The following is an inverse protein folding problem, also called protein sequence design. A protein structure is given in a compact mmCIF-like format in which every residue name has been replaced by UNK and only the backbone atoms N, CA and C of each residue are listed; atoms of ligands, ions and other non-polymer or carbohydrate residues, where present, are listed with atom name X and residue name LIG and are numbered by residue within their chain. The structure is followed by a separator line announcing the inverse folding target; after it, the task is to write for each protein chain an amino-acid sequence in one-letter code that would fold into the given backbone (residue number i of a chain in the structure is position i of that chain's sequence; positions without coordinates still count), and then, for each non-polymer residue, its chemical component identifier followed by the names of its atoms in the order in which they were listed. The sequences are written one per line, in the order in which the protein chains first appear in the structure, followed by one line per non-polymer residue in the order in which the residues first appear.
data_IF_272592296698
#
_entry.id   IF_272592296698
#
_cell.length_a   1.000
_cell.length_b   1.000
_cell.length_c   1.000
_cell.angle_alpha   90.00
_cell.angle_beta   90.00
_cell.angle_gamma   90.00
#
_symmetry.space_group_name_H-M   'P 1'
#
loop_
_entity.id
_entity.type
_entity.pdbx_description
1 polymer ?
#
# COMPACT_ATOMS: atom_id res chain seq x y z
N UNK A 1 -34.63 5.93 -1.67
CA UNK A 1 -33.30 4.89 -2.03
C UNK A 1 -33.42 4.06 -3.16
N UNK A 2 -33.22 3.29 -3.91
CA UNK A 2 -33.54 2.60 -5.44
C UNK A 2 -32.87 1.87 -4.93
N UNK A 3 -33.34 0.31 -5.49
CA UNK A 3 -32.93 -0.76 -5.70
C UNK A 3 -31.21 -1.13 -5.65
N UNK A 4 -30.83 -0.04 -7.03
CA UNK A 4 -29.72 0.40 -7.69
C UNK A 4 -28.72 0.79 -7.27
N UNK A 5 -28.45 0.93 -6.24
CA UNK A 5 -27.67 1.73 -5.32
C UNK A 5 -26.87 0.42 -4.62
N UNK A 6 -27.81 -0.85 -4.32
CA UNK A 6 -27.31 -2.14 -3.51
C UNK A 6 -25.87 -2.83 -4.70
N UNK A 7 -25.94 -2.30 -5.73
CA UNK A 7 -25.09 -3.23 -6.75
C UNK A 7 -23.61 -2.80 -6.36
N UNK A 8 -22.86 -2.24 -6.13
CA UNK A 8 -21.52 -1.77 -6.30
C UNK A 8 -20.87 -1.90 -4.83
N UNK A 9 -21.49 -2.28 -4.19
CA UNK A 9 -20.52 -2.49 -3.12
C UNK A 9 -19.93 -3.12 -3.29
N UNK A 10 -18.17 -3.21 -3.51
CA UNK A 10 -16.83 -3.71 -3.85
C UNK A 10 -16.32 -3.86 -2.36
N UNK A 11 -16.81 -4.61 -1.50
CA UNK A 11 -16.45 -4.19 0.05
C UNK A 11 -15.02 -4.47 -0.07
N UNK A 12 -14.33 -3.73 0.56
CA UNK A 12 -12.54 -3.63 0.56
C UNK A 12 -12.76 -5.23 1.63
N UNK A 13 -12.47 -6.00 0.59
CA UNK A 13 -11.78 -7.38 2.02
C UNK A 13 -10.69 -7.54 2.53
N UNK A 14 -10.91 -6.81 3.61
CA UNK A 14 -10.23 -6.74 4.59
C UNK A 14 -10.17 -8.33 5.12
N UNK A 15 -9.16 -8.81 5.00
CA UNK A 15 -9.27 -10.50 5.94
C UNK A 15 -9.40 -10.52 7.71
N UNK A 16 -10.51 -11.11 7.99
CA UNK A 16 -10.89 -11.02 9.48
C UNK A 16 -10.57 -12.63 9.96
N UNK A 17 -9.66 -12.59 9.04
CA UNK A 17 -9.01 -14.21 9.23
C UNK A 17 -7.83 -15.08 8.83
N UNK A 18 -6.76 -15.54 9.00
CA UNK A 18 -5.55 -16.12 8.33
C UNK A 18 -6.10 -16.81 7.05
N UNK A 19 -7.59 -17.24 7.28
CA UNK A 19 -7.72 -18.36 6.34
C UNK A 19 -8.68 -17.50 4.78
N UNK A 20 -8.85 -16.30 5.39
CA UNK A 20 -9.31 -15.31 4.23
C UNK A 20 -8.27 -14.36 3.99
N UNK A 21 -7.72 -14.25 4.40
CA UNK A 21 -6.21 -13.73 3.92
C UNK A 21 -5.32 -14.69 2.63
N UNK A 22 -5.39 -15.82 3.16
CA UNK A 22 -5.04 -16.56 2.14
C UNK A 22 -5.93 -16.64 0.66
N UNK A 23 -7.02 -16.52 1.36
CA UNK A 23 -7.95 -16.53 -0.03
C UNK A 23 -7.85 -15.91 -0.92
N UNK A 24 -7.66 -14.50 -0.19
CA UNK A 24 -7.48 -13.14 -0.62
C UNK A 24 -6.30 -13.25 -1.95
N UNK A 25 -5.19 -13.65 -1.65
CA UNK A 25 -3.85 -13.82 -2.35
C UNK A 25 -3.78 -15.02 -3.08
N UNK A 26 -4.24 -16.30 -2.46
CA UNK A 26 -4.43 -17.19 -3.17
C UNK A 26 -5.28 -17.08 -4.93
N UNK A 27 -6.36 -16.34 -5.10
CA UNK A 27 -7.21 -16.29 -5.93
C UNK A 27 -6.46 -15.73 -7.00
N UNK A 28 -5.71 -15.06 -7.46
CA UNK A 28 -5.05 -14.37 -7.90
C UNK A 28 -3.55 -15.02 -8.11
N UNK A 29 -2.81 -15.28 -7.42
CA UNK A 29 -1.34 -15.79 -7.60
C UNK A 29 -0.71 -16.80 -7.86
N UNK A 30 -2.15 -18.00 -7.82
CA UNK A 30 -1.61 -19.39 -8.16
C UNK A 30 -2.29 -19.68 -9.44
N UNK A 31 -3.07 -18.68 -10.38
CA UNK A 31 -3.72 -18.77 -11.03
C UNK A 31 -2.60 -19.47 -12.88
N UNK A 32 -3.11 -20.86 -13.49
CA UNK A 32 -1.99 -20.51 -14.56
C UNK A 32 -2.42 -19.47 -15.47
N UNK A 33 -1.07 -19.31 -16.21
CA UNK A 33 -0.82 -17.77 -16.71
C UNK A 33 -2.22 -17.27 -17.47
N UNK A 34 -2.75 -18.18 -18.31
CA UNK A 34 -3.92 -18.21 -19.06
C UNK A 34 -5.36 -17.54 -18.37
N UNK A 35 -5.01 -18.40 -17.70
CA UNK A 35 -6.64 -18.09 -16.60
C UNK A 35 -5.87 -16.62 -15.63
N UNK A 36 -5.06 -16.51 -15.18
CA UNK A 36 -4.57 -15.31 -14.43
C UNK A 36 -5.03 -13.89 -15.43
N UNK A 37 -4.16 -14.37 -17.19
CA UNK A 37 -4.30 -13.46 -17.84
C UNK A 37 -6.15 -13.08 -18.23
N UNK A 38 -6.99 -13.99 -18.00
CA UNK A 38 -8.76 -13.95 -18.61
C UNK A 38 -9.06 -13.20 -17.01
N UNK A 39 -8.80 -13.29 -16.17
CA UNK A 39 -9.26 -13.06 -14.93
C UNK A 39 -9.17 -11.95 -14.74
N UNK A 40 -7.76 -10.97 -14.81
CA UNK A 40 -7.23 -9.53 -15.03
C UNK A 40 -8.07 -9.30 -16.09
N UNK A 41 -8.57 -9.46 -17.18
CA UNK A 41 -8.96 -8.66 -18.61
C UNK A 41 -10.79 -8.86 -17.99
N UNK A 42 -11.31 -9.78 -17.61
CA UNK A 42 -12.32 -9.71 -17.02
C UNK A 42 -12.74 -8.73 -15.31
N UNK A 43 -11.77 -8.85 -14.52
CA UNK A 43 -12.03 -7.77 -13.51
C UNK A 43 -11.72 -6.44 -13.87
N UNK A 44 -12.48 -5.94 -14.83
CA UNK A 44 -12.55 -4.73 -15.33
C UNK A 44 -11.87 -3.70 -13.74
N UNK A 45 -11.19 -3.21 -13.66
CA UNK A 45 -10.63 -2.38 -13.48
C UNK A 45 -11.16 -1.06 -14.37
N UNK A 46 -12.19 -0.22 -13.96
CA UNK A 46 -12.34 0.49 -14.44
C UNK A 46 -11.54 1.60 -14.62
N UNK A 47 -10.74 1.31 -15.10
CA UNK A 47 -10.01 2.52 -15.88
C UNK A 47 -10.80 3.16 -16.45
N UNK A 48 -11.69 3.99 -16.24
CA UNK A 48 -11.80 5.62 -17.07
C UNK A 48 -11.04 5.96 -18.06
N UNK A 49 -11.16 5.33 -19.50
CA UNK A 49 -10.55 6.10 -20.58
C UNK A 49 -10.25 7.66 -20.05
N UNK A 50 -9.49 8.24 -19.56
CA UNK A 50 -9.02 9.94 -19.97
C UNK A 50 -9.68 9.77 -21.18
N UNK A 51 -10.63 10.23 -21.09
CA UNK A 51 -11.03 10.63 -23.28
C UNK A 51 -9.95 11.71 -23.59
N UNK A 52 -8.79 11.80 -23.40
CA UNK A 52 -8.25 12.59 -23.69
C UNK A 52 -7.69 12.21 -25.38
N UNK A 53 -8.63 13.06 -25.94
CA UNK A 53 -8.67 13.23 -27.35
C UNK A 53 -7.45 13.78 -27.35
N UNK A 54 -6.60 12.57 -28.33
CA UNK A 54 -5.14 12.86 -28.66
C UNK A 54 -5.57 13.86 -29.99
N UNK A 55 -5.65 14.97 -29.60
CA UNK A 55 -5.01 15.88 -30.79
C UNK A 55 -3.95 15.21 -32.01
N UNK A 56 -3.73 14.97 -32.80
CA UNK A 56 -2.61 14.62 -33.80
C UNK A 56 -1.95 15.90 -33.61
N UNK A 57 -0.28 15.04 -32.87
CA UNK A 57 0.67 16.29 -32.50
C UNK A 57 0.98 17.44 -33.58
N UNK A 58 0.80 18.51 -33.47
CA UNK A 58 0.91 19.69 -34.10
C UNK A 58 2.26 18.94 -34.68
N UNK A 59 2.54 19.45 -36.50
CA UNK A 59 3.60 19.20 -37.50
C UNK A 59 4.62 20.47 -37.01
N UNK A 60 4.93 20.16 -35.63
CA UNK A 60 6.03 20.86 -35.00
C UNK A 60 7.19 19.72 -34.82
N UNK A 61 8.00 19.96 -35.43
CA UNK A 61 9.20 18.73 -35.74
C UNK A 61 10.13 19.07 -34.40
N UNK A 62 9.82 20.18 -33.40
CA UNK A 62 10.73 19.90 -32.17
C UNK A 62 10.38 18.81 -31.52
N UNK A 63 11.41 18.16 -31.36
CA UNK A 63 11.08 16.91 -29.47
C UNK A 63 10.39 18.06 -28.67
N UNK A 64 9.15 17.11 -28.40
CA UNK A 64 8.30 18.11 -27.22
C UNK A 64 8.93 17.62 -25.83
N UNK A 65 9.96 16.68 -25.68
CA UNK A 65 10.74 16.30 -24.40
C UNK A 65 11.95 17.10 -24.61
N UNK A 66 12.55 18.05 -25.44
CA UNK A 66 13.87 18.49 -25.42
C UNK A 66 13.85 19.69 -24.09
N UNK A 67 13.07 20.04 -23.64
CA UNK A 67 13.17 21.19 -22.22
C UNK A 67 13.24 20.08 -21.14
N UNK A 68 12.99 18.93 -21.24
CA UNK A 68 12.91 18.39 -19.97
C UNK A 68 14.28 17.82 -19.12
N UNK A 69 14.77 18.48 -18.71
CA UNK A 69 16.14 18.16 -17.67
C UNK A 69 16.07 16.80 -16.58
N UNK A 70 16.85 16.01 -16.18
CA UNK A 70 16.84 15.28 -15.10
C UNK A 70 17.22 16.02 -13.82
N UNK A 71 17.72 17.10 -14.08
CA UNK A 71 17.31 18.15 -12.59
C UNK A 71 16.49 18.61 -12.54
N UNK A 72 15.48 18.94 -13.32
CA UNK A 72 14.25 19.73 -12.86
C UNK A 72 13.18 18.37 -12.50
N UNK A 73 13.73 16.94 -12.86
CA UNK A 73 13.22 15.72 -12.21
C UNK A 73 13.23 15.39 -11.04
N UNK A 74 14.52 15.34 -10.63
CA UNK A 74 14.90 15.40 -9.10
C UNK A 74 14.65 16.30 -8.39
N UNK A 75 14.29 17.70 -8.49
CA UNK A 75 14.06 18.68 -7.70
C UNK A 75 12.89 17.87 -7.48
N UNK A 76 11.65 17.93 -8.34
CA UNK A 76 10.58 17.59 -7.60
C UNK A 76 9.95 16.01 -7.14
N UNK A 77 11.46 15.14 -7.25
CA UNK A 77 11.47 14.01 -6.24
C UNK A 77 11.56 14.31 -5.33
N UNK A 78 12.37 15.14 -5.05
CA UNK A 78 13.51 15.55 -3.22
C UNK A 78 12.01 16.44 -3.11
N UNK A 79 11.70 17.30 -3.56
CA UNK A 79 10.04 18.31 -2.63
C UNK A 79 8.73 17.05 -2.12
N UNK A 80 8.86 16.30 -3.34
CA UNK A 80 7.99 15.08 -2.50
C UNK A 80 9.01 14.27 -1.75
N UNK A 81 9.79 13.88 -1.59
CA UNK A 81 10.86 12.63 -0.46
C UNK A 81 10.85 13.97 0.74
N UNK A 82 10.59 14.97 1.04
CA UNK A 82 10.60 15.88 1.98
C UNK A 82 9.01 15.60 2.70
N UNK A 83 8.74 15.46 2.08
CA UNK A 83 6.72 15.47 2.19
C UNK A 83 6.89 14.18 3.05
N UNK A 84 7.17 13.08 2.74
CA UNK A 84 7.18 12.21 2.90
C UNK A 84 7.74 11.80 4.41
N UNK A 85 8.91 12.52 4.55
CA UNK A 85 9.85 12.66 5.49
C UNK A 85 9.59 13.58 6.87
N UNK A 86 8.73 14.32 6.53
CA UNK A 86 7.76 15.21 7.51
C UNK A 86 6.62 14.31 8.06
N UNK A 87 6.11 12.74 7.09
CA UNK A 87 5.24 12.21 7.83
C UNK A 87 5.72 11.28 8.60
N UNK A 88 7.17 10.67 8.45
CA UNK A 88 7.53 10.25 9.27
C UNK A 88 7.85 10.54 10.83
N UNK A 89 8.45 11.87 10.83
CA UNK A 89 8.93 12.57 12.11
C UNK A 89 7.99 13.01 12.55
N UNK A 90 6.58 13.37 11.67
CA UNK A 90 5.33 13.45 13.18
C UNK A 90 5.17 12.09 13.24
N UNK A 91 5.57 11.04 12.98
CA UNK A 91 5.49 9.42 13.50
C UNK A 91 4.09 9.18 13.08
N UNK A 92 4.04 8.87 11.84
CA UNK A 92 2.94 8.21 10.81
C UNK A 92 3.36 6.99 10.53
N UNK A 93 2.81 5.69 11.16
CA UNK A 93 3.34 4.50 11.15
C UNK A 93 3.47 4.20 9.71
N UNK A 94 2.31 4.31 8.75
CA UNK A 94 3.14 4.21 7.13
C UNK A 94 2.95 5.70 6.51
N UNK A 95 3.47 5.88 7.38
CA UNK A 95 4.51 6.98 6.73
C UNK A 95 4.66 7.39 5.01
N UNK A 96 4.39 8.90 4.64
CA UNK A 96 4.20 8.97 3.32
C UNK A 96 3.38 9.81 3.25
N UNK A 97 2.66 9.83 1.49
CA UNK A 97 1.30 10.65 1.13
C UNK A 97 0.51 10.20 0.95
N UNK A 98 -0.37 9.49 2.21
CA UNK A 98 -1.14 8.35 1.93
C UNK A 98 -2.55 8.90 1.93
N UNK A 99 -3.33 7.89 1.52
CA UNK A 99 -4.65 8.98 0.31
C UNK A 99 -5.49 9.37 2.20
N UNK A 100 -6.33 10.58 2.17
CA UNK A 100 -7.01 11.62 3.20
C UNK A 100 -6.19 11.83 4.29
N UNK A 101 -4.73 11.79 4.19
CA UNK A 101 -3.82 12.66 5.63
C UNK A 101 -3.33 14.23 4.80
N UNK A 102 -3.12 14.31 6.05
CA UNK A 102 -2.49 15.92 6.12
C UNK A 102 -1.25 15.83 4.36
N UNK A 103 -0.35 15.25 4.82
CA UNK A 103 0.92 14.81 3.64
C UNK A 103 -0.10 14.70 2.29
N UNK A 104 -0.74 13.97 1.71
CA UNK A 104 -1.85 14.24 0.33
C UNK A 104 -2.10 15.23 0.25
N UNK A 105 -2.68 16.17 0.85
CA UNK A 105 -3.30 17.40 0.69
C UNK A 105 -1.83 18.41 1.08
N UNK A 106 -0.86 18.57 1.65
CA UNK A 106 0.08 18.93 1.16
C UNK A 106 0.78 18.53 -0.52
N UNK A 107 0.70 17.69 -0.95
CA UNK A 107 1.55 17.27 -2.08
C UNK A 107 0.36 17.54 -2.86
N UNK A 108 -0.95 17.73 -3.15
CA UNK A 108 -2.29 18.15 -3.98
C UNK A 108 -1.70 20.16 -3.77
N UNK A 109 -1.32 20.69 -2.98
CA UNK A 109 -1.48 21.63 -2.95
C UNK A 109 0.27 22.05 -3.58
N UNK A 110 0.82 20.82 -3.55
CA UNK A 110 2.97 21.47 -4.08
C UNK A 110 2.15 21.31 -5.30
N UNK A 111 1.35 20.43 -5.92
CA UNK A 111 1.76 19.97 -7.78
C UNK A 111 0.33 21.41 -8.00
N UNK A 112 -0.53 21.95 -7.36
CA UNK A 112 -0.90 23.06 -7.52
C UNK A 112 -0.52 24.21 -7.74
N UNK A 113 0.59 24.60 -6.50
CA UNK A 113 1.83 25.52 -7.07
C UNK A 113 2.34 25.57 -8.38
N UNK A 114 2.71 23.91 -8.57
CA UNK A 114 3.75 23.94 -9.31
C UNK A 114 3.04 24.01 -11.15
N UNK A 115 1.64 23.53 -10.96
CA UNK A 115 1.14 23.70 -12.52
C UNK A 115 0.88 25.39 -12.66
N UNK A 116 0.32 25.43 -11.55
CA UNK A 116 0.13 27.30 -11.61
C UNK A 116 1.58 27.80 -12.10
N UNK A 117 2.50 27.77 -11.60
CA UNK A 117 3.62 28.39 -12.21
C UNK A 117 4.20 28.31 -13.94
N UNK A 118 3.66 27.52 -14.70
CA UNK A 118 3.51 27.39 -15.78
C UNK A 118 2.34 28.43 -16.80
N UNK A 119 1.73 29.16 -16.22
CA UNK A 119 0.67 30.20 -16.74
C UNK A 119 -0.89 30.13 -16.49
N UNK A 120 -1.51 29.99 -17.67
CA UNK A 120 -3.02 30.22 -17.66
C UNK A 120 -3.33 29.32 -17.78
N UNK A 121 -2.97 28.21 -16.65
CA UNK A 121 -3.67 26.81 -16.45
C UNK A 121 -4.64 27.23 -14.84
N UNK A 122 -5.93 26.84 -15.61
CA UNK A 122 -6.85 26.39 -14.58
C UNK A 122 -6.63 24.87 -13.93
N UNK A 123 -6.11 25.41 -12.20
CA UNK A 123 -5.97 23.94 -11.73
C UNK A 123 -7.14 23.85 -10.52
N UNK A 124 -7.55 22.81 -9.92
CA UNK A 124 -8.78 22.59 -9.34
C UNK A 124 -8.41 21.28 -8.64
N UNK A 125 -8.84 21.39 -7.58
CA UNK A 125 -8.88 19.77 -6.58
C UNK A 125 -10.44 19.39 -6.87
N UNK A 126 -10.57 18.32 -7.60
CA UNK A 126 -11.77 17.75 -7.31
C UNK A 126 -12.13 16.58 -6.24
N UNK A 127 -12.65 16.52 -5.44
CA UNK A 127 -13.11 16.10 -3.98
C UNK A 127 -14.16 14.98 -4.52
N UNK A 128 -13.93 13.85 -3.77
CA UNK A 128 -14.69 12.38 -4.01
C UNK A 128 -15.04 11.67 -2.31
N UNK A 129 -16.08 10.94 -2.27
CA UNK A 129 -16.22 10.26 -1.18
C UNK A 129 -15.77 9.61 -1.03
N UNK A 130 -14.49 8.90 0.15
CA UNK A 130 -13.84 7.87 -0.13
C UNK A 130 -14.96 6.28 -0.08
N UNK A 131 -14.33 5.64 -0.69
CA UNK A 131 -15.47 4.66 -0.51
C UNK A 131 -16.06 3.20 0.27
N UNK A 132 -14.93 3.44 1.66
CA UNK A 132 -14.63 2.67 1.94
C UNK A 132 -13.84 3.41 3.77
N UNK A 133 -14.06 2.65 3.92
CA UNK A 133 -13.34 3.19 5.62
C UNK A 133 -11.93 3.01 5.60
N UNK A 134 -10.95 4.09 5.49
CA UNK A 134 -9.87 4.21 5.57
C UNK A 134 -9.05 3.31 6.60
N UNK A 135 -8.14 2.28 6.20
CA UNK A 135 -7.50 1.65 7.29
C UNK A 135 -6.29 2.11 7.70
N UNK A 136 -6.53 2.39 8.79
CA UNK A 136 -5.18 3.63 9.56
C UNK A 136 -4.68 2.83 11.07
N UNK A 137 -3.04 2.19 10.74
CA UNK A 137 -2.87 1.59 12.17
C UNK A 137 -2.60 3.02 12.91
N UNK A 138 -2.65 2.92 14.53
CA UNK A 138 -2.75 4.07 15.44
C UNK A 138 -1.74 3.52 16.06
N UNK A 139 -1.53 2.14 16.43
CA UNK A 139 -0.15 1.54 17.09
C UNK A 139 0.24 0.43 16.31
N UNK A 140 1.97 -0.12 16.27
CA UNK A 140 2.36 -1.20 15.93
C UNK A 140 3.68 -1.17 17.01
N UNK A 141 3.66 -2.72 17.54
CA UNK A 141 4.90 -2.96 18.06
C UNK A 141 5.44 -4.71 18.24
N UNK A 142 6.56 -5.04 17.76
CA UNK A 142 6.84 -6.33 18.10
C UNK A 142 8.11 -6.90 19.62
N UNK A 143 7.97 -7.64 20.22
CA UNK A 143 8.44 -7.63 21.10
C UNK A 143 8.91 -9.01 21.30
N UNK A 144 10.76 -9.55 21.53
CA UNK A 144 10.56 -11.24 21.74
C UNK A 144 10.58 -11.22 23.60
N UNK A 145 9.59 -11.85 23.44
CA UNK A 145 9.12 -11.61 25.28
C UNK A 145 9.84 -13.24 25.99
N UNK A 146 10.38 -13.71 25.30
CA UNK A 146 10.89 -15.02 26.03
C UNK A 146 11.91 -15.82 25.02
N UNK A 147 13.44 -15.97 24.94
CA UNK A 147 14.18 -17.06 24.19
C UNK A 147 15.30 -17.38 24.68
N UNK A 148 16.35 -18.60 24.40
CA UNK A 148 17.39 -18.98 24.80
C UNK A 148 18.08 -17.69 24.94
N UNK A 149 18.16 -17.05 24.58
CA UNK A 149 19.24 -15.43 24.34
C UNK A 149 18.66 -14.32 25.01
N UNK A 150 17.65 -14.52 25.76
CA UNK A 150 16.92 -13.52 26.48
C UNK A 150 17.80 -12.66 27.64
N UNK A 151 17.56 -11.40 27.39
CA UNK A 151 18.30 -10.57 28.14
C UNK A 151 17.14 -9.94 28.74
N UNK A 152 16.45 -9.87 30.10
CA UNK A 152 15.83 -8.85 30.97
C UNK A 152 16.41 -7.48 31.03
N UNK A 153 17.59 -7.15 30.57
CA UNK A 153 18.65 -6.08 30.67
C UNK A 153 18.76 -5.40 28.84
N UNK A 154 18.38 -6.34 27.85
CA UNK A 154 18.78 -5.65 27.06
C UNK A 154 17.32 -6.54 25.94
N UNK A 155 15.59 -5.89 26.03
CA UNK A 155 14.75 -6.57 25.96
C UNK A 155 15.00 -6.34 24.14
N UNK A 156 14.18 -7.64 22.98
CA UNK A 156 14.72 -7.24 21.83
C UNK A 156 13.51 -6.97 21.26
N UNK A 157 13.02 -5.83 21.12
CA UNK A 157 12.39 -5.02 20.47
C UNK A 157 12.21 -4.70 19.31
N UNK A 158 11.46 -4.43 18.28
CA UNK A 158 11.59 -3.71 16.81
C UNK A 158 11.19 -2.31 16.72
N UNK A 159 12.26 -1.23 16.77
CA UNK A 159 11.70 0.25 16.83
C UNK A 159 11.02 0.50 15.72
N UNK A 160 10.90 -0.16 14.22
CA UNK A 160 10.35 0.16 13.27
C UNK A 160 9.41 -0.94 12.81
N UNK A 161 8.84 -1.41 13.50
CA UNK A 161 7.74 -2.70 12.92
C UNK A 161 6.75 -2.21 12.36
N UNK A 162 6.85 -2.84 11.17
CA UNK A 162 5.62 -2.19 10.20
C UNK A 162 4.71 -2.95 10.43
N UNK A 163 3.20 -2.99 9.59
CA UNK A 163 2.34 -3.77 9.85
C UNK A 163 1.45 -4.16 8.21
N UNK A 164 1.46 -5.61 7.80
CA UNK A 164 1.47 -5.23 6.26
C UNK A 164 0.01 -4.67 6.05
N UNK A 165 -0.45 -3.95 4.74
CA UNK A 165 -1.54 -2.71 4.74
C UNK A 165 -2.51 -3.45 3.79
N UNK A 166 -3.52 -3.88 3.72
CA UNK A 166 -4.50 -3.73 5.22
C UNK A 166 -3.88 -5.54 6.51
N UNK A 167 -3.94 -5.36 7.40
CA UNK A 167 -4.04 -5.63 8.85
C UNK A 167 -4.92 -5.59 9.79
N UNK A 168 -5.52 -7.30 10.48
CA UNK A 168 -6.65 -7.07 11.55
C UNK A 168 -5.65 -6.40 12.86
N UNK A 169 -6.78 -6.09 13.30
CA UNK A 169 -6.31 -5.57 14.69
C UNK A 169 -6.50 -6.85 15.77
N UNK A 170 -4.56 -6.64 16.81
CA UNK A 170 -4.74 -7.44 17.93
C UNK A 170 -5.16 -7.26 18.94
N UNK A 171 -5.54 -7.67 19.91
CA UNK A 171 -6.30 -7.75 21.16
C UNK A 171 -5.45 -6.68 21.97
N UNK A 172 -6.53 -6.37 22.60
CA UNK A 172 -5.93 -4.97 24.13
C UNK A 172 -4.75 -5.24 24.33
N UNK A 173 -4.07 -6.87 24.56
CA UNK A 173 -2.89 -7.05 25.30
C UNK A 173 -1.59 -7.73 24.33
N UNK A 174 -2.30 -7.55 22.77
CA UNK A 174 -1.69 -7.61 21.56
C UNK A 174 -1.52 -9.36 22.50
N UNK A 175 -1.14 -10.20 20.71
CA UNK A 175 -1.11 -11.21 20.64
C UNK A 175 0.35 -12.13 20.68
N UNK A 176 0.31 -12.70 21.62
CA UNK A 176 1.29 -13.52 22.93
C UNK A 176 0.86 -14.77 22.21
N UNK A 177 1.97 -15.47 21.54
CA UNK A 177 2.20 -17.00 21.48
C UNK A 177 3.83 -16.89 20.91
N UNK A 178 3.80 -18.44 20.54
CA UNK A 178 5.37 -19.01 20.07
C UNK A 178 5.36 -18.73 18.85
N UNK A 179 6.66 -18.30 18.66
CA UNK A 179 7.18 -18.29 16.85
C UNK A 179 7.56 -19.37 16.69
N UNK A 180 6.91 -19.91 15.49
CA UNK A 180 7.69 -20.87 14.62
C UNK A 180 7.93 -20.21 13.03
N UNK A 181 9.26 -20.81 12.63
CA UNK A 181 10.21 -19.85 11.32
C UNK A 181 9.27 -21.40 10.43
N UNK A 182 9.18 -20.87 9.09
CA UNK A 182 8.71 -21.52 8.29
C UNK A 182 8.86 -21.33 6.82
N UNK A 183 10.47 -21.12 6.76
CA UNK A 183 10.80 -20.37 5.13
C UNK A 183 10.34 -19.68 4.92
N UNK A 184 9.81 -19.59 3.38
CA UNK A 184 9.13 -19.15 2.56
C UNK A 184 7.44 -19.27 2.84
N UNK A 185 7.02 -19.76 3.48
CA UNK A 185 5.65 -20.37 3.67
C UNK A 185 4.98 -21.39 2.80
N UNK A 186 5.87 -22.04 1.80
CA UNK A 186 5.10 -22.58 1.17
C UNK A 186 4.52 -23.99 1.58
N UNK A 187 3.55 -24.60 0.45
CA UNK A 187 2.53 -25.79 1.69
C UNK A 187 3.43 -27.12 1.78
N UNK A 188 4.89 -27.55 1.04
CA UNK A 188 5.81 -27.76 1.85
C UNK A 188 6.59 -27.69 2.98
N UNK A 189 6.38 -26.62 3.03
CA UNK A 189 7.64 -25.94 4.35
C UNK A 189 6.06 -26.22 5.34
N UNK A 190 5.33 -26.00 5.15
CA UNK A 190 3.64 -25.69 5.94
C UNK A 190 3.89 -27.12 6.80
N UNK A 191 3.90 -28.19 6.13
CA UNK A 191 3.63 -29.65 5.82
C UNK A 191 3.70 -30.32 7.02
N UNK A 192 3.51 -31.14 7.90
CA UNK A 192 3.47 -31.55 9.32
C UNK A 192 3.75 -30.75 10.24
N UNK A 193 3.51 -29.54 10.49
CA UNK A 193 4.03 -28.28 11.09
C UNK A 193 2.69 -28.47 11.67
N UNK A 194 2.38 -28.15 13.09
CA UNK A 194 1.78 -27.54 13.89
C UNK A 194 1.90 -25.79 14.60
N UNK A 195 1.12 -25.26 13.49
CA UNK A 195 0.81 -24.09 13.45
C UNK A 195 -0.16 -23.48 14.75
N UNK A 196 -1.04 -24.60 15.42
CA UNK A 196 -2.19 -23.72 15.98
C UNK A 196 -1.60 -22.95 17.17
N UNK A 197 -2.38 -22.07 17.42
CA UNK A 197 -1.73 -20.91 18.49
C UNK A 197 -0.09 -20.54 18.31
N UNK A 198 0.30 -20.12 17.26
CA UNK A 198 1.52 -19.65 16.98
C UNK A 198 1.83 -18.99 16.57
N UNK A 199 2.81 -17.83 16.46
CA UNK A 199 3.46 -16.62 15.48
C UNK A 199 3.34 -17.13 14.90
N UNK A 200 3.49 -17.24 13.52
CA UNK A 200 3.78 -18.00 12.41
C UNK A 200 5.43 -16.63 11.88
N UNK A 201 6.42 -16.52 11.43
CA UNK A 201 7.86 -15.97 11.02
C UNK A 201 7.93 -17.02 9.58
N UNK A 202 8.01 -16.12 8.74
CA UNK A 202 8.51 -16.34 7.57
C UNK A 202 8.71 -15.29 6.78
N UNK A 203 10.13 -15.81 6.04
CA UNK A 203 11.16 -14.99 5.05
C UNK A 203 10.49 -14.42 3.79
N UNK A 204 10.16 -13.57 3.58
CA UNK A 204 9.30 -12.76 2.23
C UNK A 204 10.81 -12.90 1.47
N UNK A 205 10.40 -13.45 0.25
CA UNK A 205 11.59 -13.64 -1.22
C UNK A 205 10.77 -12.32 -1.85
N UNK A 206 11.21 -11.11 -1.34
CA UNK A 206 11.10 -9.87 -1.36
C UNK A 206 10.01 -9.77 -2.49
N UNK A 207 9.03 -9.04 -2.29
CA UNK A 207 8.63 -8.17 -3.46
C UNK A 207 8.95 -6.39 -3.34
N UNK A 208 10.33 -6.88 -4.04
CA UNK A 208 10.59 -4.87 -4.79
C UNK A 208 9.75 -3.90 -4.18
N UNK A 209 9.39 -3.15 -3.22
CA UNK A 209 8.55 -2.46 -3.66
C UNK A 209 6.96 -2.89 -3.26
N UNK A 210 6.33 -2.88 -1.85
CA UNK A 210 5.26 -3.16 -1.43
C UNK A 210 5.13 -2.84 -0.07
N UNK A 211 4.83 -2.22 -0.07
CA UNK A 211 4.38 -1.38 1.73
C UNK A 211 2.39 -2.46 1.72
#
# INVERSE_FOLDING_TARGET
MSDDDQKYSAIQKMATSPRELIDIFSDISFLPADEYHRKIRSGGSVRASLRLDRKDASQDKSDPTSDISAEEIQECVDDLVAISQRARDDGEILWGRIQGTQYERETLDYFEGKLGSFGSLEVRHDEFPVRYPQWRPTSNSLEVLSSAHHDESNPFTFADALTPFPSAETDEHGNVAEVIYVGNGSASELNGKNLSGKVVLLRSASMGGGL
#
